data_IF_017585303798
#
_entry.id   IF_017585303798
#
_cell.length_a   1.000
_cell.length_b   1.000
_cell.length_c   1.000
_cell.angle_alpha   90.00
_cell.angle_beta   90.00
_cell.angle_gamma   90.00
#
_symmetry.space_group_name_H-M   'P 1'
#
loop_
_entity.id
_entity.type
_entity.pdbx_description
1 polymer ?
#
# COMPACT_ATOMS: atom_id res chain seq x y z
N UNK A 1 -16.82 -12.89 11.45
CA UNK A 1 -15.46 -13.47 11.19
C UNK A 1 -14.17 -14.03 12.32
N UNK A 2 -14.46 -12.46 12.88
CA UNK A 2 -13.17 -12.63 13.93
C UNK A 2 -13.78 -13.56 15.55
N UNK A 3 -15.09 -12.95 15.51
CA UNK A 3 -15.90 -14.03 16.73
C UNK A 3 -15.70 -15.23 16.60
N UNK A 4 -15.65 -16.17 15.44
CA UNK A 4 -15.60 -17.42 14.89
C UNK A 4 -14.46 -17.75 15.42
N UNK A 5 -13.40 -17.15 15.32
CA UNK A 5 -12.07 -17.63 14.94
C UNK A 5 -11.84 -17.06 16.60
N UNK A 6 -12.35 -16.67 17.12
CA UNK A 6 -11.97 -15.94 18.53
C UNK A 6 -10.58 -15.15 19.13
N UNK A 7 -10.74 -14.07 18.23
CA UNK A 7 -9.71 -13.35 18.03
C UNK A 7 -9.98 -12.28 18.05
N UNK A 8 -11.19 -11.92 18.85
CA UNK A 8 -11.50 -10.64 19.26
C UNK A 8 -10.54 -9.56 20.21
N UNK A 9 -10.26 -10.07 20.81
CA UNK A 9 -9.42 -9.74 21.36
C UNK A 9 -8.20 -9.23 21.17
N UNK A 10 -7.39 -9.81 20.15
CA UNK A 10 -6.14 -9.85 19.07
C UNK A 10 -6.76 -8.47 18.48
N UNK A 11 -7.85 -8.33 18.27
CA UNK A 11 -8.18 -6.87 17.07
C UNK A 11 -8.10 -5.68 18.20
N UNK A 12 -9.06 -6.16 19.15
CA UNK A 12 -9.11 -5.09 20.32
C UNK A 12 -7.70 -4.44 20.82
N UNK A 13 -6.72 -5.23 21.19
CA UNK A 13 -5.45 -5.28 21.37
C UNK A 13 -4.29 -4.39 20.22
N UNK A 14 -4.80 -4.67 18.85
CA UNK A 14 -4.39 -4.29 17.83
C UNK A 14 -3.61 -2.58 17.89
N UNK A 15 -4.41 -1.48 18.63
CA UNK A 15 -4.56 -0.09 18.77
C UNK A 15 -2.72 -0.21 19.71
N UNK A 16 -3.06 -1.17 20.75
CA UNK A 16 -1.88 -1.14 21.82
C UNK A 16 -0.27 -1.79 20.75
N UNK A 17 -0.33 -1.86 19.89
CA UNK A 17 0.85 -2.91 19.88
C UNK A 17 1.56 -1.51 19.02
N UNK A 18 2.61 -0.99 19.02
CA UNK A 18 3.30 0.15 18.96
C UNK A 18 4.07 -0.12 17.32
N UNK A 19 4.25 -0.98 16.92
CA UNK A 19 5.03 -1.35 15.50
C UNK A 19 3.31 -0.88 14.49
N UNK A 20 2.57 -1.12 15.04
CA UNK A 20 0.81 -1.08 14.05
C UNK A 20 0.59 0.37 14.43
N UNK A 21 0.95 1.18 15.56
CA UNK A 21 0.21 2.60 15.69
C UNK A 21 1.25 3.53 15.13
N UNK A 22 2.43 2.84 15.20
CA UNK A 22 3.99 3.65 14.22
C UNK A 22 3.71 4.19 12.68
N UNK A 23 2.97 2.68 12.28
CA UNK A 23 2.56 2.42 10.79
C UNK A 23 1.46 3.44 10.52
N UNK A 24 0.66 2.88 11.15
CA UNK A 24 -0.74 3.84 11.10
C UNK A 24 -0.37 5.58 11.18
N UNK A 25 0.47 6.35 12.10
CA UNK A 25 0.71 7.41 12.17
C UNK A 25 1.38 7.98 11.12
N UNK A 26 2.32 6.73 10.81
CA UNK A 26 2.99 7.42 9.06
C UNK A 26 2.23 7.59 7.92
N UNK A 27 1.27 6.34 7.77
CA UNK A 27 0.18 6.68 6.84
C UNK A 27 -0.84 7.65 6.69
N UNK A 28 -1.24 7.89 8.29
CA UNK A 28 -2.08 8.92 8.09
C UNK A 28 -1.12 10.80 7.68
N UNK A 29 0.04 10.70 8.18
CA UNK A 29 0.72 11.67 7.83
C UNK A 29 0.73 12.18 6.59
N UNK A 30 1.13 11.01 5.59
CA UNK A 30 1.18 10.48 4.01
C UNK A 30 -0.41 11.22 3.24
N UNK A 31 -1.32 10.40 3.95
CA UNK A 31 -2.48 10.81 3.60
C UNK A 31 -2.98 12.68 4.00
N UNK A 32 -2.60 13.30 4.97
CA UNK A 32 -2.42 15.00 5.21
C UNK A 32 -1.89 15.91 3.77
N UNK A 33 -0.47 14.85 3.68
CA UNK A 33 0.31 15.72 2.83
C UNK A 33 -0.34 15.30 1.06
N UNK A 34 -0.72 14.52 0.81
CA UNK A 34 -1.65 13.79 -0.34
C UNK A 34 -2.66 15.32 -0.77
N UNK A 35 -3.24 15.44 0.56
CA UNK A 35 -3.94 16.77 0.56
C UNK A 35 -3.63 18.09 0.12
N UNK A 36 -2.56 18.53 0.44
CA UNK A 36 -1.55 19.36 0.69
C UNK A 36 -1.85 20.66 -1.09
N UNK A 37 -1.50 21.60 -0.84
CA UNK A 37 -1.24 22.85 -2.10
C UNK A 37 -0.24 22.62 -2.65
N UNK A 38 0.74 22.30 -1.41
CA UNK A 38 2.29 22.37 -2.44
C UNK A 38 2.71 21.07 -3.05
N UNK A 39 2.54 21.26 -3.90
CA UNK A 39 3.26 20.20 -5.54
C UNK A 39 4.06 19.21 -4.81
N UNK A 40 5.22 19.96 -3.99
CA UNK A 40 6.27 19.14 -3.66
C UNK A 40 5.34 17.45 -2.66
N UNK A 41 5.25 18.51 -1.30
CA UNK A 41 4.31 17.34 -0.71
C UNK A 41 2.95 16.09 -1.03
N UNK A 42 2.28 17.06 -2.09
CA UNK A 42 1.77 15.99 -2.69
C UNK A 42 2.31 15.08 -3.54
N UNK A 43 3.79 15.36 -4.66
CA UNK A 43 4.23 14.57 -4.89
C UNK A 43 5.07 13.38 -4.07
N UNK A 44 5.61 14.06 -2.87
CA UNK A 44 6.22 12.76 -2.33
C UNK A 44 5.31 11.91 -1.73
N UNK A 45 3.70 12.14 -1.47
CA UNK A 45 3.08 11.22 -1.05
C UNK A 45 2.33 10.39 -1.84
N UNK A 46 1.97 11.24 -2.90
CA UNK A 46 1.77 9.99 -4.48
C UNK A 46 2.88 9.03 -4.51
N UNK A 47 4.34 9.30 -4.68
CA UNK A 47 5.11 8.74 -4.74
C UNK A 47 5.40 7.23 -4.12
N UNK A 48 4.91 7.38 -2.26
CA UNK A 48 4.74 6.90 -0.85
C UNK A 48 4.08 5.99 -1.43
N UNK A 49 2.38 6.44 -1.64
CA UNK A 49 1.54 5.08 -1.99
C UNK A 49 1.81 4.32 -3.13
N UNK A 50 2.00 5.05 -4.29
CA UNK A 50 2.27 4.37 -5.38
C UNK A 50 3.69 3.09 -5.80
N UNK A 51 4.40 3.56 -5.11
CA UNK A 51 6.11 3.03 -5.10
C UNK A 51 5.62 1.93 -3.91
N UNK A 52 6.10 2.93 -2.65
CA UNK A 52 6.10 2.23 -1.61
C UNK A 52 5.28 1.09 -0.91
N UNK A 53 3.61 1.27 -0.91
CA UNK A 53 2.84 1.00 -0.49
C UNK A 53 2.05 -0.15 -1.41
N UNK A 54 1.56 0.61 -2.63
CA UNK A 54 1.10 -0.68 -3.38
C UNK A 54 2.52 -1.82 -4.10
N UNK A 55 3.87 -1.44 -3.89
CA UNK A 55 4.39 -2.20 -4.81
C UNK A 55 4.99 -2.99 -3.96
N UNK A 56 5.56 -2.01 -2.57
CA UNK A 56 6.85 -3.28 -1.87
C UNK A 56 5.59 -3.81 -0.67
N UNK A 57 4.87 -2.70 0.16
CA UNK A 57 4.73 -3.22 1.07
C UNK A 57 3.12 -4.23 0.96
N UNK A 58 2.57 -4.07 -0.04
CA UNK A 58 1.23 -4.90 -0.33
C UNK A 58 2.23 -6.03 -1.02
N UNK A 59 2.78 -5.84 -1.55
CA UNK A 59 2.95 -7.11 -2.47
C UNK A 59 3.51 -8.00 -1.60
N UNK A 60 4.62 -7.67 -0.46
CA UNK A 60 5.36 -8.18 0.30
C UNK A 60 4.64 -8.92 1.29
N UNK A 61 3.26 -8.76 2.07
CA UNK A 61 1.70 -9.32 2.40
C UNK A 61 1.80 -9.96 1.68
N UNK A 62 1.09 -10.50 0.52
CA UNK A 62 0.53 -10.53 -0.09
C UNK A 62 1.31 -11.92 -0.62
N UNK A 63 2.76 -11.86 -0.99
CA UNK A 63 4.14 -12.87 -1.21
C UNK A 63 4.12 -14.03 0.13
N UNK A 64 4.35 -13.51 1.34
CA UNK A 64 3.81 -14.42 2.48
C UNK A 64 2.55 -15.20 2.54
N UNK A 65 1.41 -14.52 2.17
CA UNK A 65 0.47 -15.55 2.00
C UNK A 65 0.03 -16.53 1.17
N UNK A 66 0.67 -16.13 0.01
CA UNK A 66 0.99 -16.96 -1.01
C UNK A 66 2.05 -18.37 -0.55
N UNK A 67 3.37 -17.57 -0.21
CA UNK A 67 4.32 -18.85 0.23
C UNK A 67 3.58 -19.79 1.63
N UNK A 68 3.03 -19.59 2.40
CA UNK A 68 1.94 -20.40 3.00
C UNK A 68 1.37 -21.27 2.89
N UNK A 69 0.67 -20.42 1.50
CA UNK A 69 0.15 -21.48 0.60
C UNK A 69 0.34 -22.04 0.37
N UNK A 70 1.68 -22.25 -0.62
CA UNK A 70 2.39 -22.63 -1.64
C UNK A 70 3.55 -23.79 -0.68
N UNK A 71 3.67 -23.61 0.28
CA UNK A 71 4.86 -24.83 0.98
C UNK A 71 3.67 -25.33 2.17
N UNK A 72 3.14 -24.61 2.90
CA UNK A 72 2.52 -25.75 3.70
C UNK A 72 0.70 -25.91 3.49
N UNK A 73 -0.08 -25.50 2.34
CA UNK A 73 -0.96 -25.73 1.71
C UNK A 73 -1.99 -25.36 3.01
N UNK A 74 -1.89 -24.22 3.38
CA UNK A 74 -2.58 -23.45 4.31
C UNK A 74 -3.10 -22.23 3.47
N UNK A 75 -4.33 -21.30 4.43
CA UNK A 75 -4.94 -20.22 3.24
C UNK A 75 -4.84 -20.36 1.69
N UNK A 76 -5.80 -21.80 1.64
CA UNK A 76 -5.63 -21.43 0.30
C UNK A 76 -6.52 -20.22 -0.47
N UNK A 77 -8.07 -20.66 0.24
CA UNK A 77 -8.89 -19.36 -0.09
C UNK A 77 -8.73 -17.89 -0.55
N UNK A 78 -7.81 -17.59 1.05
CA UNK A 78 -7.42 -16.33 0.75
C UNK A 78 -6.08 -15.65 0.01
N UNK A 79 -5.43 -16.93 -0.52
CA UNK A 79 -3.86 -17.42 -1.38
C UNK A 79 -4.91 -16.70 -2.55
N UNK A 80 -5.98 -17.42 -3.17
CA UNK A 80 -6.83 -17.28 -4.59
C UNK A 80 -6.72 -15.68 -4.65
N UNK A 81 -7.95 -15.31 -3.62
CA UNK A 81 -7.94 -14.00 -3.38
C UNK A 81 -7.19 -13.23 -3.51
N UNK A 82 -6.04 -13.21 -2.90
CA UNK A 82 -4.32 -12.27 -2.92
C UNK A 82 -3.89 -12.12 -4.23
N UNK A 83 -3.80 -13.37 -5.08
CA UNK A 83 -3.02 -13.61 -6.11
C UNK A 83 -4.20 -12.74 -7.48
N UNK A 84 -5.28 -12.90 -7.15
CA UNK A 84 -6.53 -11.75 -7.98
C UNK A 84 -6.59 -10.27 -7.56
N UNK A 85 -6.08 -10.06 -6.66
CA UNK A 85 -5.79 -8.65 -6.24
C UNK A 85 -4.82 -8.24 -6.36
N UNK A 86 -3.49 -9.32 -6.43
CA UNK A 86 -2.14 -8.13 -6.77
C UNK A 86 -2.28 -8.21 -8.41
N UNK A 87 -2.92 -8.59 -9.48
CA UNK A 87 -2.91 -8.18 -10.70
C UNK A 87 -3.59 -7.10 -10.92
N UNK A 88 -4.39 -6.66 -10.04
CA UNK A 88 -5.27 -4.86 -9.93
C UNK A 88 -3.81 -3.97 -9.39
N UNK A 89 -3.82 -4.19 -7.91
CA UNK A 89 -2.50 -3.88 -7.44
C UNK A 89 -1.12 -2.93 -8.83
N UNK A 90 -0.90 -4.06 -8.88
CA UNK A 90 0.03 -3.53 -9.94
C UNK A 90 -0.70 -2.32 -11.13
N UNK A 91 -1.67 -2.29 -11.61
CA UNK A 91 -2.49 -1.10 -12.42
C UNK A 91 -2.80 -0.27 -11.89
N UNK A 92 -2.68 0.21 -9.91
CA UNK A 92 -2.90 1.11 -9.20
C UNK A 92 -1.28 1.83 -9.07
N UNK A 93 -0.22 0.45 -8.66
CA UNK A 93 1.32 1.10 -8.63
C UNK A 93 1.58 1.98 -10.58
N UNK A 94 1.18 1.74 -10.88
CA UNK A 94 1.91 1.79 -12.38
C UNK A 94 1.01 3.31 -12.67
N UNK A 95 -0.07 3.05 -12.42
CA UNK A 95 -0.79 4.55 -12.81
C UNK A 95 0.01 5.81 -12.19
N UNK A 96 0.08 5.91 -10.62
CA UNK A 96 0.65 6.63 -9.63
C UNK A 96 2.09 6.61 -10.27
N UNK A 97 3.26 5.97 -10.71
CA UNK A 97 4.27 6.13 -11.39
C UNK A 97 4.05 7.40 -12.35
N UNK A 98 3.33 6.78 -13.42
CA UNK A 98 2.90 7.44 -14.61
C UNK A 98 2.50 8.46 -14.36
N UNK A 99 1.81 8.92 -13.26
CA UNK A 99 0.92 10.32 -12.66
C UNK A 99 2.29 10.99 -12.35
N UNK A 100 3.06 10.91 -12.05
CA UNK A 100 4.06 11.35 -11.10
C UNK A 100 5.25 11.83 -12.44
N UNK A 101 5.09 11.09 -13.11
CA UNK A 101 6.43 10.83 -14.40
C UNK A 101 5.51 11.79 -14.95
N UNK A 102 4.47 12.06 -15.58
CA UNK A 102 4.01 13.26 -16.38
C UNK A 102 4.08 14.12 -15.72
N UNK A 103 3.49 14.78 -14.59
CA UNK A 103 3.91 16.00 -14.04
C UNK A 103 5.09 16.26 -13.52
N UNK A 104 6.05 15.60 -13.34
CA UNK A 104 7.72 15.96 -13.22
C UNK A 104 8.53 16.05 -14.44
N UNK A 105 8.42 14.90 -15.34
CA UNK A 105 9.17 15.12 -16.39
C UNK A 105 8.86 16.14 -17.78
N UNK A 106 7.36 16.06 -17.88
CA UNK A 106 7.39 17.73 -18.60
C UNK A 106 6.47 18.26 -18.88
N UNK A 107 6.52 18.81 -17.46
CA UNK A 107 6.32 20.50 -17.06
C UNK A 107 7.38 21.33 -17.12
N UNK A 108 8.89 20.90 -16.56
CA UNK A 108 10.36 21.47 -16.98
C UNK A 108 10.47 21.71 -18.49
N UNK A 109 9.87 20.43 -19.42
CA UNK A 109 10.24 21.16 -20.81
C UNK A 109 9.45 21.60 -21.21
N UNK A 110 8.49 21.86 -20.90
CA UNK A 110 7.07 22.78 -21.52
C UNK A 110 7.83 24.43 -21.08
N UNK A 111 8.59 24.14 -19.99
CA UNK A 111 8.64 25.71 -19.80
C UNK A 111 10.29 26.02 -20.07
N UNK A 112 10.32 25.10 -20.93
CA UNK A 112 12.01 25.62 -21.67
C UNK A 112 11.87 25.74 -23.23
N UNK A 113 11.19 25.81 -24.06
CA UNK A 113 10.32 26.11 -25.11
C UNK A 113 9.77 27.56 -24.91
#
# INVERSE_FOLDING_TARGET
MLEILGLNTEFKNLKKNPVIMKRVRYLDAALVSSKSENDKEYTEAILLFSLFIEHVSLFSQFLIIMAFNKHKNMLKGISNVVEATSKEEQIHGDFGIDSVSYTHLTLPTILLV
#
